data_IF_350421729049
#
_entry.id   IF_350421729049
#
_cell.length_a   1.000
_cell.length_b   1.000
_cell.length_c   1.000
_cell.angle_alpha   90.00
_cell.angle_beta   90.00
_cell.angle_gamma   90.00
#
_symmetry.space_group_name_H-M   'P 1'
#
loop_
_entity.id
_entity.type
_entity.pdbx_description
1 polymer ?
#
# COMPACT_ATOMS: atom_id res chain seq x y z
N UNK A 1 -20.93 14.17 -38.71
CA UNK A 1 -21.73 13.19 -37.35
C UNK A 1 -20.66 13.63 -36.14
N UNK A 2 -21.20 14.66 -35.39
CA UNK A 2 -20.56 15.43 -34.60
C UNK A 2 -20.55 14.64 -33.30
N UNK A 3 -19.00 14.66 -32.99
CA UNK A 3 -18.59 14.06 -31.98
C UNK A 3 -19.10 15.23 -30.41
N UNK A 4 -20.01 15.14 -29.38
CA UNK A 4 -20.31 15.46 -28.81
C UNK A 4 -19.02 16.16 -27.78
N UNK A 5 -18.80 17.84 -27.70
CA UNK A 5 -17.37 18.39 -26.89
C UNK A 5 -18.82 18.26 -25.25
N UNK A 6 -17.63 17.92 -24.46
CA UNK A 6 -17.71 18.32 -22.37
C UNK A 6 -17.12 17.45 -21.62
N UNK A 7 -15.47 17.67 -22.50
CA UNK A 7 -14.90 18.69 -21.57
C UNK A 7 -15.37 19.04 -19.83
N UNK A 8 -14.96 18.06 -19.08
CA UNK A 8 -14.37 18.30 -17.42
C UNK A 8 -14.31 16.62 -16.97
N UNK A 9 -13.30 16.01 -16.56
CA UNK A 9 -12.80 15.09 -15.64
C UNK A 9 -11.23 15.04 -15.61
N UNK A 10 -10.53 15.89 -15.68
CA UNK A 10 -9.14 15.77 -15.18
C UNK A 10 -9.13 15.02 -13.80
N UNK A 11 -8.65 14.28 -13.36
CA UNK A 11 -7.67 14.23 -12.54
C UNK A 11 -7.07 13.34 -12.33
N UNK A 12 -5.31 13.10 -12.11
CA UNK A 12 -4.44 12.57 -11.63
C UNK A 12 -4.66 12.08 -10.28
N UNK A 13 -4.25 10.70 -10.16
CA UNK A 13 -4.13 9.90 -8.66
C UNK A 13 -5.21 8.89 -8.70
N UNK A 14 -5.87 8.41 -9.15
CA UNK A 14 -6.98 7.34 -9.32
C UNK A 14 -8.03 6.81 -8.56
N UNK A 15 -8.67 7.76 -8.02
CA UNK A 15 -9.96 7.77 -7.07
C UNK A 15 -10.83 8.20 -7.75
N UNK A 16 -11.45 6.64 -8.81
CA UNK A 16 -12.81 6.61 -9.27
C UNK A 16 -13.88 7.84 -9.75
N UNK A 17 -14.32 7.31 -11.23
CA UNK A 17 -15.08 7.95 -11.77
C UNK A 17 -16.88 7.39 -11.83
N UNK A 18 -17.10 6.51 -10.90
CA UNK A 18 -18.32 6.33 -10.83
C UNK A 18 -18.80 6.76 -9.18
N UNK A 19 -20.03 7.97 -9.24
CA UNK A 19 -20.58 8.59 -8.29
C UNK A 19 -21.70 7.84 -7.97
N UNK A 20 -22.10 6.87 -8.41
CA UNK A 20 -23.21 5.33 -7.88
C UNK A 20 -22.72 4.45 -6.81
N UNK A 21 -23.54 4.84 -5.72
CA UNK A 21 -23.65 3.57 -4.81
C UNK A 21 -23.70 2.46 -5.21
N UNK A 22 -22.87 1.43 -4.75
CA UNK A 22 -22.91 0.04 -5.21
C UNK A 22 -24.37 -0.23 -4.52
N UNK A 23 -25.71 -0.75 -4.51
CA UNK A 23 -26.70 -1.18 -3.66
C UNK A 23 -26.33 -2.15 -2.68
N UNK A 24 -25.61 -3.04 -3.15
CA UNK A 24 -25.05 -3.80 -1.46
C UNK A 24 -24.44 -3.73 -0.66
N UNK A 25 -23.64 -2.46 -0.94
CA UNK A 25 -22.66 -1.70 -0.14
C UNK A 25 -23.73 -0.69 1.07
N UNK A 26 -24.16 0.15 0.21
CA UNK A 26 -25.17 0.84 1.01
C UNK A 26 -27.07 0.41 1.91
N UNK A 27 -27.19 -1.04 1.52
CA UNK A 27 -28.19 -1.77 2.19
C UNK A 27 -27.39 -2.18 3.35
N UNK A 28 -26.19 -2.62 3.74
CA UNK A 28 -25.14 -2.26 4.65
C UNK A 28 -24.90 -2.09 5.55
N UNK A 29 -25.69 -0.59 5.23
CA UNK A 29 -25.05 0.73 6.17
C UNK A 29 -25.92 1.24 7.68
N UNK A 30 -25.66 1.47 8.75
CA UNK A 30 -26.49 1.98 9.86
C UNK A 30 -26.70 2.84 9.20
N UNK A 31 -28.22 3.36 9.28
CA UNK A 31 -28.72 4.55 9.08
C UNK A 31 -29.52 4.75 10.38
N UNK A 32 -29.69 5.96 10.67
CA UNK A 32 -30.66 7.05 11.20
C UNK A 32 -32.03 6.54 10.98
N UNK A 33 -32.97 7.35 12.21
CA UNK A 33 -34.07 6.91 11.80
C UNK A 33 -35.15 7.64 10.79
N UNK A 34 -34.25 8.25 10.00
CA UNK A 34 -35.08 9.24 8.64
C UNK A 34 -34.10 8.34 7.74
N UNK A 35 -33.62 7.27 8.01
CA UNK A 35 -32.99 6.36 6.62
C UNK A 35 -32.02 7.00 5.79
N UNK A 36 -30.77 8.05 6.67
CA UNK A 36 -29.86 8.45 6.18
C UNK A 36 -28.66 7.82 6.53
N UNK A 37 -27.68 7.48 6.04
CA UNK A 37 -25.98 7.09 6.47
C UNK A 37 -25.73 7.91 7.61
N UNK A 38 -25.56 7.43 8.49
CA UNK A 38 -24.32 7.33 9.94
C UNK A 38 -23.17 7.72 9.72
N UNK A 39 -22.51 8.68 9.87
CA UNK A 39 -20.98 8.88 10.14
C UNK A 39 -19.79 8.46 10.81
N UNK A 40 -20.01 6.81 11.05
CA UNK A 40 -19.66 6.00 12.36
C UNK A 40 -18.50 4.97 11.50
N UNK A 41 -17.52 4.65 12.44
CA UNK A 41 -16.56 4.07 11.83
C UNK A 41 -16.52 3.18 11.34
N UNK A 42 -18.30 2.30 12.05
CA UNK A 42 -18.06 0.78 11.20
C UNK A 42 -18.63 1.05 9.68
N UNK A 43 -19.52 1.92 9.22
CA UNK A 43 -19.90 2.41 7.99
C UNK A 43 -18.63 2.75 7.17
N UNK A 44 -17.66 3.60 8.02
CA UNK A 44 -16.68 3.59 7.03
C UNK A 44 -16.14 2.08 6.80
N UNK A 45 -15.69 1.63 7.78
CA UNK A 45 -15.18 0.45 7.41
C UNK A 45 -15.61 -0.80 6.14
N UNK A 46 -16.92 -0.86 6.51
CA UNK A 46 -18.11 -1.59 5.44
C UNK A 46 -17.94 -0.90 4.31
N UNK A 47 -17.82 0.62 3.90
CA UNK A 47 -17.76 0.35 2.50
C UNK A 47 -16.21 0.66 2.13
N UNK A 48 -15.40 1.17 2.79
CA UNK A 48 -14.15 0.29 2.20
C UNK A 48 -13.52 -0.88 2.10
N UNK A 49 -14.33 -2.05 2.68
CA UNK A 49 -13.83 -3.59 2.55
C UNK A 49 -14.75 -3.98 1.59
N UNK A 50 -16.19 -3.21 1.75
CA UNK A 50 -16.89 -3.80 0.94
C UNK A 50 -16.66 -3.35 -0.65
N UNK A 51 -16.75 -2.41 -0.66
CA UNK A 51 -16.97 -1.48 -1.96
C UNK A 51 -15.69 -1.87 -3.12
N UNK A 52 -16.18 -2.97 -4.12
CA UNK A 52 -15.13 -2.97 -5.16
C UNK A 52 -13.89 -1.99 -5.60
N UNK A 53 -14.40 -0.92 -5.71
CA UNK A 53 -13.20 0.05 -5.59
C UNK A 53 -12.28 0.37 -4.90
N UNK A 54 -12.01 -0.37 -3.68
CA UNK A 54 -10.84 0.55 -2.61
C UNK A 54 -10.52 -1.50 -2.28
N UNK A 55 -11.20 -2.64 -2.66
CA UNK A 55 -10.53 -4.10 -2.77
C UNK A 55 -9.26 -3.52 -2.87
N UNK A 56 -8.27 -3.90 -2.02
CA UNK A 56 -6.75 -4.04 -1.79
C UNK A 56 -5.85 -3.01 -2.17
N UNK A 57 -6.99 -1.84 -2.41
CA UNK A 57 -5.96 -0.60 -2.35
C UNK A 57 -4.96 0.22 -1.30
N UNK A 58 -6.28 -0.22 -0.16
CA UNK A 58 -5.87 0.16 1.06
C UNK A 58 -4.71 -1.26 1.54
N UNK A 59 -3.62 -0.80 2.01
CA UNK A 59 -2.42 -1.95 2.23
C UNK A 59 -1.41 -1.57 3.65
N UNK A 60 -1.20 -2.23 4.48
CA UNK A 60 -0.36 -1.81 5.41
C UNK A 60 1.09 -2.64 5.35
N UNK A 61 2.02 -2.00 5.06
CA UNK A 61 3.33 -2.33 4.59
C UNK A 61 4.33 -2.39 6.28
N UNK A 62 4.47 -3.82 6.53
CA UNK A 62 5.38 -4.49 7.67
C UNK A 62 6.94 -3.79 7.40
N UNK A 63 7.22 -3.00 6.42
CA UNK A 63 8.35 -2.74 6.18
C UNK A 63 8.58 -1.14 6.79
N UNK A 64 7.85 -0.63 6.18
CA UNK A 64 7.86 0.84 6.23
C UNK A 64 7.15 1.07 7.63
N UNK A 65 5.86 0.24 8.12
CA UNK A 65 5.03 0.73 9.60
C UNK A 65 4.61 2.11 8.94
N UNK A 66 3.60 1.55 7.88
CA UNK A 66 2.77 2.83 7.28
C UNK A 66 1.34 1.73 6.70
N UNK A 67 0.51 2.90 6.38
CA UNK A 67 -0.59 2.72 5.47
C UNK A 67 -0.20 3.12 4.17
N UNK A 68 0.04 1.76 3.39
CA UNK A 68 -0.39 2.28 1.66
C UNK A 68 -1.67 2.50 0.58
N UNK A 69 -1.49 3.26 -0.16
CA UNK A 69 -2.63 3.39 -1.17
C UNK A 69 -2.03 3.13 -2.71
N UNK A 70 -2.61 2.50 -3.17
CA UNK A 70 -2.04 2.07 -4.41
C UNK A 70 -0.35 1.70 -4.71
N UNK A 71 0.37 1.48 -3.36
CA UNK A 71 1.74 1.42 -2.88
C UNK A 71 2.49 2.59 -2.93
N UNK A 72 1.54 3.57 -2.62
CA UNK A 72 2.60 4.74 -2.09
C UNK A 72 2.22 5.24 -0.77
N UNK A 73 2.72 5.83 0.07
CA UNK A 73 2.25 6.62 1.33
C UNK A 73 1.09 7.19 1.25
N UNK A 74 -0.27 6.73 2.14
CA UNK A 74 -1.19 7.80 2.41
C UNK A 74 -0.76 8.85 2.82
N UNK A 75 -1.87 10.02 2.40
CA UNK A 75 -1.31 11.46 3.01
C UNK A 75 -2.50 11.87 3.28
N UNK A 76 -2.52 12.65 4.14
CA UNK A 76 -3.78 13.91 4.98
C UNK A 76 -4.94 14.57 3.80
N UNK A 77 -3.97 14.42 2.42
CA UNK A 77 -5.21 14.95 1.43
C UNK A 77 -5.50 13.64 0.98
N UNK A 78 -4.93 12.67 0.81
CA UNK A 78 -5.77 11.41 0.23
C UNK A 78 -7.27 11.21 1.36
N UNK A 79 -6.58 10.94 2.68
CA UNK A 79 -7.57 11.03 3.59
C UNK A 79 -9.17 12.12 3.23
N UNK A 80 -8.54 13.50 3.04
CA UNK A 80 -9.24 14.01 2.63
C UNK A 80 -10.09 14.11 1.44
N UNK A 81 -9.58 13.28 0.56
CA UNK A 81 -10.46 13.00 -0.95
C UNK A 81 -11.60 11.48 -0.19
N UNK A 82 -10.79 10.63 0.20
CA UNK A 82 -11.51 9.82 1.10
C UNK A 82 -12.79 9.94 1.22
N UNK A 83 -12.85 11.26 2.49
CA UNK A 83 -13.69 11.75 3.02
C UNK A 83 -14.93 12.05 2.32
N UNK A 84 -14.44 13.20 1.35
CA UNK A 84 -15.18 13.68 0.20
C UNK A 84 -16.48 12.43 -0.65
N UNK A 85 -15.22 11.53 -1.13
CA UNK A 85 -16.05 10.49 -1.83
C UNK A 85 -17.12 9.54 -1.15
N UNK A 86 -16.75 9.45 0.26
CA UNK A 86 -18.05 8.58 1.28
C UNK A 86 -18.99 9.52 1.29
N UNK A 87 -19.03 11.04 1.33
CA UNK A 87 -20.00 11.53 1.41
C UNK A 87 -20.96 11.77 0.47
N UNK A 88 -20.25 11.69 -0.61
CA UNK A 88 -20.56 11.91 -2.39
C UNK A 88 -21.55 10.95 -2.61
N UNK A 89 -20.60 9.57 -2.79
CA UNK A 89 -21.23 8.12 -2.95
C UNK A 89 -22.24 7.59 -2.32
N UNK A 90 -22.01 7.64 -0.59
CA UNK A 90 -22.46 7.22 0.18
C UNK A 90 -23.32 7.45 1.54
N UNK A 91 -23.36 9.11 1.09
CA UNK A 91 -23.67 9.85 2.45
C UNK A 91 -23.23 10.02 3.78
N UNK A 92 -22.28 8.79 3.44
CA UNK A 92 -21.18 8.97 4.92
C UNK A 92 -20.10 10.34 5.94
N UNK A 93 -20.99 10.56 6.35
CA UNK A 93 -20.06 12.28 7.15
C UNK A 93 -19.82 11.93 8.19
N UNK A 94 -18.47 11.23 8.92
CA UNK A 94 -18.37 11.17 9.61
C UNK A 94 -17.07 12.55 10.87
N UNK A 95 -16.18 12.27 11.53
CA UNK A 95 -15.27 12.98 12.03
C UNK A 95 -14.09 12.20 11.07
N UNK A 96 -12.80 13.43 11.43
CA UNK A 96 -11.84 12.84 10.68
C UNK A 96 -10.83 11.62 11.20
N UNK A 97 -10.74 11.11 12.63
CA UNK A 97 -10.78 10.45 13.70
C UNK A 97 -10.93 8.82 13.26
N UNK A 98 -12.51 8.75 13.17
CA UNK A 98 -13.10 7.37 12.70
C UNK A 98 -12.22 7.10 11.16
N UNK A 99 -12.42 8.60 10.09
CA UNK A 99 -12.01 7.75 8.77
C UNK A 99 -10.22 7.20 8.82
N UNK A 100 -9.68 8.05 9.78
CA UNK A 100 -7.92 7.56 10.08
C UNK A 100 -8.23 5.76 10.92
N UNK A 101 -8.95 5.83 11.75
CA UNK A 101 -9.31 4.34 11.92
C UNK A 101 -9.69 3.40 11.10
N UNK A 102 -10.77 3.80 10.44
CA UNK A 102 -11.12 3.14 9.33
C UNK A 102 -10.09 2.87 8.20
N UNK A 103 -9.16 3.45 7.83
CA UNK A 103 -8.42 3.33 6.70
C UNK A 103 -7.40 2.28 7.10
N UNK A 104 -6.93 2.08 8.69
CA UNK A 104 -6.13 1.76 9.05
C UNK A 104 -6.43 0.09 9.16
N UNK A 105 -7.80 0.21 9.96
CA UNK A 105 -8.38 -1.18 10.37
C UNK A 105 -8.38 -2.30 8.59
N UNK A 106 -8.55 -1.42 7.59
CA UNK A 106 -8.93 -1.91 6.06
C UNK A 106 -7.83 -2.16 6.05
N UNK A 107 -6.49 -1.47 5.96
CA UNK A 107 -5.50 -1.53 5.64
C UNK A 107 -4.43 -2.63 6.55
N UNK A 108 -4.85 -3.01 7.16
CA UNK A 108 -4.24 -3.85 8.24
C UNK A 108 -4.91 -5.09 8.39
N UNK A 109 -6.21 -5.52 7.24
CA UNK A 109 -6.78 -6.85 6.53
C UNK A 109 -5.74 -7.20 5.40
N UNK A 110 -4.58 -6.51 4.80
CA UNK A 110 -4.36 -6.63 3.83
C UNK A 110 -2.78 -6.24 3.86
N UNK A 111 -1.87 -6.91 4.89
CA UNK A 111 -0.46 -6.93 5.45
C UNK A 111 0.40 -7.06 4.57
N UNK A 112 1.36 -6.90 4.24
CA UNK A 112 1.87 -7.21 3.18
C UNK A 112 3.28 -6.81 3.55
N UNK A 113 5.25 -7.86 3.12
CA UNK A 113 6.30 -7.32 3.23
C UNK A 113 7.04 -6.93 2.17
N UNK A 114 7.05 -5.53 1.73
CA UNK A 114 7.53 -5.10 0.10
C UNK A 114 8.63 -5.79 -0.23
N UNK A 115 9.67 -6.07 0.81
CA UNK A 115 10.79 -6.48 0.06
C UNK A 115 10.61 -7.88 0.20
N UNK A 116 10.30 -8.74 1.26
CA UNK A 116 9.96 -10.45 1.05
C UNK A 116 9.51 -10.62 0.27
N UNK A 117 8.09 -9.67 -0.37
CA UNK A 117 7.18 -10.19 -1.50
C UNK A 117 8.31 -10.31 -2.64
N UNK A 118 8.97 -8.66 -2.88
CA UNK A 118 10.20 -8.59 -3.72
C UNK A 118 10.90 -9.88 -3.73
N UNK A 119 11.31 -10.12 -3.22
CA UNK A 119 12.92 -11.28 -2.90
C UNK A 119 12.50 -12.96 -3.20
N UNK A 120 10.93 -12.83 -3.06
CA UNK A 120 9.98 -14.54 -2.65
C UNK A 120 9.92 -14.43 -3.97
N UNK A 121 9.82 -13.15 -5.01
CA UNK A 121 8.84 -13.53 -6.23
C UNK A 121 10.68 -13.45 -7.62
N UNK A 122 11.70 -13.34 -7.26
CA UNK A 122 12.73 -13.20 -8.28
C UNK A 122 12.91 -14.65 -8.09
N UNK A 123 13.40 -15.28 -9.63
CA UNK A 123 13.88 -16.31 -9.76
C UNK A 123 15.43 -16.40 -10.46
N UNK A 124 16.63 -17.44 -10.05
CA UNK A 124 17.62 -16.78 -10.29
C UNK A 124 17.90 -17.38 -11.64
N UNK A 125 19.09 -16.07 -12.35
CA UNK A 125 19.38 -16.83 -13.72
C UNK A 125 20.45 -17.29 -13.99
N UNK A 126 20.98 -17.76 -12.95
CA UNK A 126 22.21 -18.90 -13.17
C UNK A 126 23.93 -18.09 -12.65
N UNK A 127 23.35 -16.69 -12.80
CA UNK A 127 24.67 -15.99 -12.97
C UNK A 127 24.99 -15.80 -12.00
N UNK A 128 26.60 -16.27 -10.73
CA UNK A 128 26.99 -15.74 -9.26
C UNK A 128 27.49 -14.35 -9.56
N UNK A 129 26.65 -13.69 -9.33
CA UNK A 129 27.19 -11.96 -9.29
C UNK A 129 27.34 -11.38 -8.06
N UNK A 130 27.20 -12.21 -6.61
CA UNK A 130 26.92 -11.87 -4.91
C UNK A 130 28.68 -11.46 -5.16
N UNK A 131 29.54 -12.09 -5.39
CA UNK A 131 31.37 -12.22 -4.93
C UNK A 131 31.73 -11.19 -6.18
N UNK A 132 31.37 -10.53 -6.93
CA UNK A 132 32.06 -9.54 -7.79
C UNK A 132 31.23 -7.90 -7.69
N UNK A 133 30.18 -7.73 -6.62
CA UNK A 133 29.52 -6.79 -6.61
C UNK A 133 30.53 -5.68 -6.55
N UNK A 134 31.43 -5.65 -4.82
CA UNK A 134 32.25 -4.78 -4.57
C UNK A 134 33.44 -4.29 -5.98
N UNK A 135 33.99 -5.23 -6.50
CA UNK A 135 34.80 -4.86 -7.29
C UNK A 135 34.15 -4.26 -8.99
N UNK A 136 33.50 -4.25 -8.72
CA UNK A 136 32.38 -4.26 -10.15
C UNK A 136 31.93 -2.63 -10.16
N UNK A 137 31.15 -2.57 -8.57
CA UNK A 137 30.55 -1.37 -8.45
C UNK A 137 31.39 -0.28 -7.66
N UNK A 138 31.68 -0.66 -6.84
CA UNK A 138 32.52 0.01 -5.72
C UNK A 138 33.97 0.28 -5.72
N UNK A 139 34.67 -0.36 -7.16
CA UNK A 139 36.32 -0.11 -7.07
C UNK A 139 37.00 -0.95 -6.12
N UNK A 140 36.57 -1.71 -5.36
CA UNK A 140 37.44 -2.54 -4.40
C UNK A 140 38.04 -3.23 -5.41
N UNK A 141 39.38 -3.84 -4.88
CA UNK A 141 40.33 -4.35 -5.50
C UNK A 141 39.52 -5.82 -5.29
N UNK A 142 39.77 -7.13 -6.90
CA UNK A 142 39.07 -7.98 -7.18
C UNK A 142 40.31 -9.20 -5.97
N UNK A 143 39.90 -9.52 -4.90
CA UNK A 143 41.10 -10.15 -4.28
C UNK A 143 39.89 -11.08 -3.86
N UNK A 144 40.11 -12.54 -3.70
CA UNK A 144 39.28 -13.51 -2.36
C UNK A 144 38.56 -13.08 -0.95
N UNK A 145 39.01 -12.18 -0.55
CA UNK A 145 38.61 -11.62 0.75
C UNK A 145 37.47 -10.52 0.01
N UNK A 146 37.68 -9.95 -0.50
CA UNK A 146 36.83 -8.92 -0.94
C UNK A 146 35.63 -9.92 -1.69
N UNK A 147 35.94 -10.82 -2.22
CA UNK A 147 34.43 -11.55 -2.76
C UNK A 147 33.74 -12.23 -1.79
N UNK A 148 34.25 -12.35 -0.51
CA UNK A 148 33.70 -13.32 0.48
C UNK A 148 32.96 -12.39 0.90
N UNK A 149 33.32 -10.83 1.51
CA UNK A 149 32.91 -10.05 1.91
C UNK A 149 31.64 -9.51 1.38
N UNK A 150 31.70 -9.33 0.26
CA UNK A 150 30.73 -8.90 -0.95
C UNK A 150 29.88 -9.83 -0.73
N UNK A 151 29.94 -11.43 -0.66
CA UNK A 151 28.67 -12.22 -1.12
C UNK A 151 28.34 -12.23 0.78
N UNK A 152 28.90 -11.93 1.47
CA UNK A 152 28.79 -12.36 2.77
C UNK A 152 28.15 -10.88 3.54
N UNK A 153 27.95 -9.41 2.70
CA UNK A 153 26.93 -8.67 3.00
C UNK A 153 26.04 -8.33 2.21
N UNK A 154 25.65 -9.59 1.11
CA UNK A 154 24.23 -9.37 0.88
C UNK A 154 23.89 -10.87 1.15
N UNK A 155 24.10 -11.30 1.70
CA UNK A 155 23.84 -12.87 2.12
C UNK A 155 23.02 -12.35 3.24
N UNK A 156 23.80 -11.74 4.31
CA UNK A 156 23.87 -11.33 5.44
C UNK A 156 22.33 -9.75 5.29
N UNK A 157 22.06 -8.89 4.06
CA UNK A 157 21.10 -7.75 4.40
C UNK A 157 19.74 -8.76 4.24
N UNK A 158 20.08 -10.01 3.15
CA UNK A 158 19.00 -10.39 3.05
C UNK A 158 18.32 -11.29 3.77
N UNK A 159 18.93 -12.25 4.65
CA UNK A 159 18.95 -12.38 6.22
C UNK A 159 18.46 -12.06 7.47
N UNK A 160 18.60 -10.73 7.64
CA UNK A 160 18.06 -9.63 8.09
C UNK A 160 16.47 -9.15 7.87
N UNK A 161 16.30 -9.64 6.49
CA UNK A 161 14.90 -8.76 6.16
C UNK A 161 14.05 -10.40 6.72
N UNK A 162 14.68 -11.44 6.51
CA UNK A 162 13.64 -12.57 6.53
C UNK A 162 13.47 -12.97 8.35
N UNK A 163 14.76 -13.14 9.12
CA UNK A 163 14.85 -13.12 10.20
C UNK A 163 15.71 -11.87 11.07
N UNK A 164 14.34 -11.10 11.10
CA UNK A 164 15.19 -9.69 12.45
C UNK A 164 15.42 -9.81 13.28
N UNK A 165 16.81 -9.28 13.42
CA UNK A 165 17.74 -9.68 14.83
C UNK A 165 18.97 -10.72 15.00
N UNK A 166 18.88 -11.24 13.44
CA UNK A 166 20.25 -11.87 13.08
C UNK A 166 21.16 -10.91 13.14
N UNK A 167 22.36 -11.73 13.86
CA UNK A 167 24.14 -11.26 14.16
C UNK A 167 24.49 -11.25 12.64
N UNK A 168 24.92 -9.95 12.48
CA UNK A 168 26.48 -9.69 11.09
C UNK A 168 27.08 -9.05 11.72
N UNK A 169 28.70 -9.50 11.82
CA UNK A 169 29.72 -8.85 12.71
C UNK A 169 30.64 -8.12 11.19
N UNK A 170 30.33 -8.53 9.91
CA UNK A 170 30.91 -7.61 8.88
C UNK A 170 30.18 -6.21 8.98
N UNK A 171 31.51 -5.50 9.19
CA UNK A 171 31.91 -3.98 8.65
C UNK A 171 32.22 -4.17 6.82
N UNK A 172 31.59 -3.56 6.11
CA UNK A 172 31.92 -2.96 4.58
C UNK A 172 32.81 -1.91 4.63
#
# INVERSE_FOLDING_TARGET
MSAPAEDRAALVSGVLVDREPDPDVLAGLDVTDKQKPIGSLRNMVHVLESDPRWLARLRWSRFEALVLLDGRALRDNDLSRIAIWLDEVYGVRGAADNLHRAVNVVAEEHVFHPVRDWLDGLSWDGTPRLDGLLATYFGAEDTPLHRKFSAGWLIGACARVFEPGCQLDTML
#
